data_IF_995834976821
#
_entry.id   IF_995834976821
#
_cell.length_a   1.000
_cell.length_b   1.000
_cell.length_c   1.000
_cell.angle_alpha   90.00
_cell.angle_beta   90.00
_cell.angle_gamma   90.00
#
_symmetry.space_group_name_H-M   'P 1'
#
loop_
_entity.id
_entity.type
_entity.pdbx_description
1 polymer ?
#
# COMPACT_ATOMS: atom_id res chain seq x y z
N UNK A 1 -10.42 -8.39 -21.16
CA UNK A 1 -10.16 -6.98 -20.84
C UNK A 1 -9.31 -7.48 -19.55
N UNK A 2 -8.42 -6.62 -20.07
CA UNK A 2 -7.12 -6.41 -18.67
C UNK A 2 -7.98 -5.40 -17.67
N UNK A 3 -7.85 -6.00 -16.21
CA UNK A 3 -8.61 -5.31 -15.22
C UNK A 3 -7.36 -4.47 -14.54
N UNK A 4 -6.72 -5.00 -14.54
CA UNK A 4 -5.09 -4.56 -14.51
C UNK A 4 -5.07 -3.12 -14.33
N UNK A 5 -4.10 -2.35 -13.80
CA UNK A 5 -4.15 -0.65 -14.69
C UNK A 5 -2.76 -0.18 -13.32
N UNK A 6 -2.71 1.15 -14.49
CA UNK A 6 -1.13 1.89 -13.78
C UNK A 6 -1.57 3.03 -13.58
N UNK A 7 -1.32 3.67 -12.33
CA UNK A 7 -2.30 4.93 -12.13
C UNK A 7 -0.66 6.04 -11.86
N UNK A 8 -0.87 7.05 -11.97
CA UNK A 8 0.09 8.21 -12.10
C UNK A 8 -0.28 9.11 -11.51
N UNK A 9 0.62 9.73 -10.40
CA UNK A 9 -0.25 10.21 -9.59
C UNK A 9 1.09 11.27 -8.75
N UNK A 10 -0.05 11.10 -7.28
CA UNK A 10 0.93 11.31 -6.13
C UNK A 10 1.42 11.37 -4.78
N UNK A 11 1.91 11.26 -4.17
CA UNK A 11 1.82 10.99 -2.24
C UNK A 11 2.16 12.66 -1.83
N UNK A 12 1.14 12.78 -0.69
CA UNK A 12 1.27 14.15 0.17
C UNK A 12 1.21 13.01 1.73
N UNK A 13 2.33 13.93 2.23
CA UNK A 13 2.43 13.77 3.83
C UNK A 13 2.40 15.27 4.21
N UNK A 14 1.14 15.17 5.16
CA UNK A 14 1.03 17.25 6.27
C UNK A 14 1.12 16.31 7.55
N UNK A 15 2.43 16.41 8.36
CA UNK A 15 2.28 16.67 9.93
C UNK A 15 1.51 17.84 10.37
N UNK A 16 0.75 17.58 11.46
CA UNK A 16 0.42 18.65 12.37
C UNK A 16 1.52 18.75 13.47
N UNK A 17 1.57 18.56 13.97
CA UNK A 17 1.74 18.05 15.60
C UNK A 17 3.34 17.28 15.47
N UNK A 18 4.49 17.32 16.33
CA UNK A 18 4.49 18.52 17.10
C UNK A 18 4.90 19.75 16.11
N UNK A 19 5.37 19.24 15.52
CA UNK A 19 6.04 20.93 14.19
C UNK A 19 5.17 20.22 12.86
N UNK A 20 5.12 21.63 12.35
CA UNK A 20 3.92 20.90 11.22
C UNK A 20 5.44 20.74 9.82
N UNK A 21 5.12 20.35 9.27
CA UNK A 21 6.04 19.55 8.33
C UNK A 21 4.83 19.06 6.67
N UNK A 22 5.53 19.31 5.81
CA UNK A 22 4.90 19.11 5.10
C UNK A 22 5.95 18.68 3.23
N UNK A 23 5.27 17.53 2.64
CA UNK A 23 5.90 16.83 1.52
C UNK A 23 5.05 16.49 0.49
N UNK A 24 5.69 16.66 -1.08
CA UNK A 24 5.12 15.59 -1.92
C UNK A 24 5.76 15.20 -2.70
N UNK A 25 5.50 14.05 -3.56
CA UNK A 25 6.58 13.30 -4.27
C UNK A 25 5.12 12.69 -5.18
N UNK A 26 5.85 12.85 -6.41
CA UNK A 26 4.76 12.39 -7.90
C UNK A 26 5.73 10.78 -7.69
N UNK A 27 4.80 9.54 -8.13
CA UNK A 27 4.62 8.51 -8.19
C UNK A 27 4.26 7.91 -9.42
N UNK A 28 4.23 6.51 -9.63
CA UNK A 28 2.91 5.88 -9.55
C UNK A 28 2.70 4.36 -9.61
N UNK A 29 2.19 3.67 -9.20
CA UNK A 29 1.31 2.35 -8.95
C UNK A 29 1.03 1.46 -9.72
N UNK A 30 0.86 0.50 -9.33
CA UNK A 30 -0.06 -0.66 -10.47
C UNK A 30 -1.03 -1.14 -9.52
N UNK A 31 -1.93 -1.31 -10.20
CA UNK A 31 -2.93 -1.92 -9.74
C UNK A 31 -2.65 -3.16 -10.09
N UNK A 32 -3.12 -4.28 -9.56
CA UNK A 32 -2.74 -5.98 -10.16
C UNK A 32 -3.98 -6.90 -9.91
N UNK A 33 -4.50 -7.27 -10.75
CA UNK A 33 -5.49 -8.20 -10.39
C UNK A 33 -4.66 -9.23 -10.70
N UNK A 34 -4.97 -10.46 -9.22
CA UNK A 34 -3.67 -11.13 -9.28
C UNK A 34 -3.72 -12.42 -10.13
N UNK A 35 -4.79 -12.52 -10.83
CA UNK A 35 -5.45 -13.86 -11.83
C UNK A 35 -4.70 -13.29 -13.08
N UNK A 36 -4.38 -11.92 -13.31
CA UNK A 36 -3.61 -11.50 -14.64
C UNK A 36 -2.01 -11.86 -14.73
N UNK A 37 -1.59 -11.91 -13.36
CA UNK A 37 -0.48 -12.86 -13.19
C UNK A 37 0.53 -12.61 -14.75
N UNK A 38 0.13 -13.65 -14.65
CA UNK A 38 0.89 -14.23 -15.86
C UNK A 38 0.18 -14.13 -17.07
N UNK A 39 -0.30 -13.59 -17.56
CA UNK A 39 -0.83 -12.74 -18.86
C UNK A 39 -0.23 -11.49 -19.28
N UNK A 40 -0.11 -11.08 -17.98
CA UNK A 40 0.73 -9.25 -17.63
C UNK A 40 1.99 -9.83 -18.39
N UNK A 41 2.75 -10.87 -17.25
CA UNK A 41 4.02 -11.43 -17.81
C UNK A 41 4.65 -11.36 -19.53
N UNK A 42 3.52 -12.16 -19.47
CA UNK A 42 3.41 -13.04 -21.12
C UNK A 42 3.58 -11.62 -22.41
N UNK A 43 2.21 -10.93 -22.13
CA UNK A 43 1.56 -9.96 -23.04
C UNK A 43 2.50 -8.12 -23.04
N UNK A 44 3.47 -7.82 -21.45
CA UNK A 44 3.83 -6.42 -20.86
C UNK A 44 5.28 -6.73 -21.43
N UNK A 45 6.09 -6.15 -22.73
CA UNK A 45 7.64 -6.07 -22.31
C UNK A 45 7.71 -4.75 -21.26
N UNK A 46 9.19 -4.97 -20.82
CA UNK A 46 9.76 -4.99 -19.59
C UNK A 46 8.93 -5.27 -18.32
N UNK A 47 8.01 -5.71 -17.83
CA UNK A 47 7.04 -6.26 -17.41
C UNK A 47 7.36 -7.79 -16.97
N UNK A 48 7.49 -8.54 -15.26
CA UNK A 48 7.58 -9.28 -15.06
C UNK A 48 6.65 -9.67 -13.89
N UNK A 49 6.43 -10.75 -13.40
CA UNK A 49 6.00 -11.92 -12.44
C UNK A 49 7.09 -12.96 -12.02
N UNK A 50 7.12 -12.55 -10.63
CA UNK A 50 8.39 -13.30 -9.51
C UNK A 50 9.47 -13.94 -10.38
N UNK A 51 10.29 -12.87 -11.41
CA UNK A 51 11.22 -12.31 -12.27
C UNK A 51 12.13 -11.44 -12.24
N UNK A 52 13.12 -10.81 -12.42
CA UNK A 52 13.78 -9.99 -12.58
C UNK A 52 13.72 -9.31 -14.14
N UNK A 53 13.21 -7.65 -14.19
CA UNK A 53 12.87 -7.31 -15.27
C UNK A 53 13.02 -5.72 -15.27
N UNK A 54 13.16 -4.44 -15.57
CA UNK A 54 13.09 -3.19 -15.86
C UNK A 54 11.98 -3.01 -14.26
N UNK A 55 10.57 -3.64 -14.89
CA UNK A 55 9.85 -3.36 -13.75
C UNK A 55 8.98 -4.91 -13.32
N UNK A 56 9.04 -5.32 -12.35
CA UNK A 56 8.42 -6.80 -12.09
C UNK A 56 7.85 -6.35 -10.87
N UNK A 57 6.64 -7.38 -10.52
CA UNK A 57 5.72 -7.87 -9.28
C UNK A 57 6.07 -8.89 -8.40
N UNK A 58 6.82 -9.06 -7.62
CA UNK A 58 6.91 -10.52 -6.69
C UNK A 58 6.03 -10.94 -5.65
N UNK A 59 5.41 -12.04 -5.41
CA UNK A 59 4.68 -12.50 -4.02
C UNK A 59 5.42 -12.27 -3.22
N UNK A 60 6.67 -12.41 -3.03
CA UNK A 60 7.73 -12.58 -2.16
C UNK A 60 7.71 -11.38 -1.14
N UNK A 61 7.16 -10.18 -1.82
CA UNK A 61 7.15 -8.82 -1.48
C UNK A 61 6.00 -8.26 -0.64
N UNK A 62 4.50 -9.00 -0.22
CA UNK A 62 3.58 -9.15 -0.12
C UNK A 62 3.38 -10.31 0.95
N UNK A 63 1.98 -10.24 1.97
CA UNK A 63 2.03 -11.03 2.52
C UNK A 63 2.57 -12.26 3.41
N UNK A 64 3.21 -13.25 3.25
CA UNK A 64 4.15 -13.84 4.27
C UNK A 64 5.56 -13.89 4.33
N UNK A 65 5.75 -13.19 2.74
CA UNK A 65 7.09 -12.70 2.09
C UNK A 65 8.21 -13.59 2.35
N UNK A 66 7.21 -15.12 2.23
CA UNK A 66 8.14 -16.38 1.56
C UNK A 66 8.22 -16.59 0.13
N UNK A 67 7.22 -16.50 -1.01
CA UNK A 67 6.99 -16.22 -1.92
C UNK A 67 5.68 -17.38 -2.35
N UNK A 68 4.88 -17.82 -1.15
CA UNK A 68 3.59 -18.40 -1.36
C UNK A 68 2.59 -17.49 -1.74
N UNK A 69 1.70 -18.27 -2.44
CA UNK A 69 0.49 -17.77 -3.49
C UNK A 69 -0.08 -16.57 -2.57
N UNK A 70 0.01 -15.46 -3.04
CA UNK A 70 -0.71 -14.01 -2.05
C UNK A 70 -2.23 -14.59 -2.10
N UNK A 71 -3.04 -15.24 -3.05
CA UNK A 71 -4.84 -15.86 -3.42
C UNK A 71 -4.63 -16.40 -1.93
N UNK A 72 -4.28 -17.60 -1.84
CA UNK A 72 -3.98 -18.51 -0.85
C UNK A 72 -3.48 -17.77 0.86
N UNK A 73 -2.93 -16.84 0.96
CA UNK A 73 -2.79 -16.01 2.28
C UNK A 73 -4.21 -15.06 2.27
N UNK A 74 -4.01 -14.49 1.32
CA UNK A 74 -5.77 -13.55 1.74
C UNK A 74 -6.59 -14.63 2.10
N UNK A 75 -6.81 -15.56 1.31
CA UNK A 75 -8.24 -16.76 1.54
C UNK A 75 -7.63 -16.78 3.18
N UNK A 76 -6.80 -17.56 3.36
CA UNK A 76 -6.56 -18.29 4.78
C UNK A 76 -6.97 -17.46 5.87
N UNK A 77 -6.43 -16.08 5.54
CA UNK A 77 -6.64 -15.14 6.60
C UNK A 77 -8.27 -14.58 6.78
N UNK A 78 -8.58 -14.53 5.43
CA UNK A 78 -10.62 -14.18 5.22
C UNK A 78 -10.68 -15.20 6.61
N UNK A 79 -10.67 -16.63 6.37
CA UNK A 79 -11.43 -17.89 7.17
C UNK A 79 -11.39 -17.46 8.14
N UNK A 80 -10.33 -17.40 8.44
CA UNK A 80 -9.95 -17.28 10.28
C UNK A 80 -11.02 -16.22 10.82
N UNK A 81 -11.51 -15.12 10.02
CA UNK A 81 -12.30 -14.58 10.33
C UNK A 81 -13.79 -14.19 10.11
N UNK A 82 -13.98 -15.44 9.71
CA UNK A 82 -15.52 -15.75 9.40
C UNK A 82 -15.78 -15.21 7.83
N UNK A 83 -14.87 -14.50 7.07
CA UNK A 83 -15.40 -14.43 5.96
C UNK A 83 -14.79 -15.33 5.10
N UNK A 84 -16.39 -16.31 5.05
CA UNK A 84 -16.01 -17.21 4.10
C UNK A 84 -16.80 -17.32 2.84
N UNK A 85 -16.04 -17.39 1.50
CA UNK A 85 -16.10 -17.13 -0.02
C UNK A 85 -15.74 -18.46 -0.81
N UNK A 86 -16.81 -19.07 -1.25
CA UNK A 86 -16.29 -19.96 -2.08
C UNK A 86 -14.65 -19.61 -3.11
N UNK A 87 -15.00 -18.66 -3.70
CA UNK A 87 -13.80 -17.89 -4.68
C UNK A 87 -14.00 -16.53 -4.59
N UNK A 88 -12.93 -15.31 -4.69
CA UNK A 88 -12.14 -14.11 -4.60
C UNK A 88 -11.52 -13.99 -5.51
N UNK A 89 -12.00 -12.58 -6.06
CA UNK A 89 -10.89 -11.37 -6.82
C UNK A 89 -10.18 -10.66 -6.09
N UNK A 90 -8.86 -10.57 -6.35
CA UNK A 90 -7.87 -9.58 -5.29
C UNK A 90 -7.34 -8.67 -6.16
N UNK A 91 -7.21 -7.73 -6.50
CA UNK A 91 -6.64 -6.43 -6.66
C UNK A 91 -6.04 -5.65 -5.95
N UNK A 92 -4.52 -6.10 -6.24
CA UNK A 92 -3.35 -5.11 -4.93
C UNK A 92 -2.88 -3.78 -5.50
N UNK A 93 -2.98 -2.50 -4.88
CA UNK A 93 -2.47 -1.60 -5.41
C UNK A 93 -0.83 -1.28 -4.64
N UNK A 94 0.12 -1.52 -5.22
CA UNK A 94 1.39 -1.09 -4.63
C UNK A 94 2.41 -0.07 -6.16
N UNK A 95 3.66 -0.43 -5.13
CA UNK A 95 4.82 0.19 -5.85
C UNK A 95 5.33 -0.68 -6.90
N UNK A 96 5.58 -0.85 -7.84
CA UNK A 96 6.39 -1.75 -8.56
C UNK A 96 7.87 -1.74 -8.15
N UNK A 97 8.58 -3.38 -8.38
CA UNK A 97 10.05 -3.52 -8.47
C UNK A 97 10.79 -2.68 -9.65
N UNK A 98 11.35 -2.02 -9.50
CA UNK A 98 12.48 -1.60 -10.68
C UNK A 98 13.62 -1.83 -10.27
N UNK A 99 14.37 -1.95 -11.44
CA UNK A 99 15.78 -3.11 -11.61
C UNK A 99 15.64 -3.79 -10.49
N UNK A 100 14.32 -5.11 -9.81
CA UNK A 100 15.02 -5.89 -8.79
C UNK A 100 14.23 -4.84 -7.37
N UNK A 101 14.59 -3.75 -7.30
CA UNK A 101 14.41 -2.84 -5.97
C UNK A 101 12.93 -2.57 -5.44
N UNK A 102 12.37 -2.70 -4.62
CA UNK A 102 11.08 -2.32 -4.06
C UNK A 102 11.26 -1.90 -3.03
N UNK A 103 10.32 -1.15 -2.22
CA UNK A 103 10.10 -0.46 -0.81
C UNK A 103 8.48 -0.12 -1.20
N UNK A 104 7.66 -0.58 -0.63
CA UNK A 104 6.37 -0.38 -0.35
C UNK A 104 5.57 0.18 1.25
N UNK A 105 5.87 1.22 1.29
CA UNK A 105 5.41 1.79 2.56
C UNK A 105 4.38 1.24 3.11
N UNK A 106 3.02 1.26 1.65
CA UNK A 106 1.27 0.82 1.67
C UNK A 106 1.01 0.07 0.58
N UNK A 107 0.60 -1.25 0.57
CA UNK A 107 -0.21 -1.76 -0.50
C UNK A 107 -1.32 -2.11 0.48
N UNK A 108 -2.30 -1.62 -0.72
CA UNK A 108 -4.04 -1.73 -0.56
C UNK A 108 -4.39 -2.92 -1.13
N UNK A 109 -5.21 -4.10 -0.56
CA UNK A 109 -5.50 -5.23 -1.00
C UNK A 109 -7.14 -4.94 -1.18
N UNK A 110 -7.87 -4.89 -3.04
CA UNK A 110 -9.41 -4.91 -2.78
C UNK A 110 -9.35 -6.27 -2.79
N UNK A 111 -10.43 -6.89 -2.23
CA UNK A 111 -11.16 -8.10 -2.23
C UNK A 111 -12.37 -8.14 -1.93
N UNK A 112 -13.24 -9.15 -3.87
CA UNK A 112 -14.16 -9.31 -3.88
C UNK A 112 -14.71 -10.57 -4.24
N UNK A 113 -15.63 -10.77 -3.99
CA UNK A 113 -16.62 -11.80 -4.36
C UNK A 113 -17.21 -12.19 -6.31
N UNK A 114 -17.11 -13.03 -6.30
CA UNK A 114 -17.93 -13.24 -7.55
C UNK A 114 -18.09 -12.91 -8.26
N UNK A 115 -19.61 -11.94 -7.38
CA UNK A 115 -20.44 -11.34 -8.15
C UNK A 115 -19.98 -9.57 -8.15
N UNK A 116 -18.76 -9.13 -8.13
CA UNK A 116 -17.59 -7.82 -8.09
C UNK A 116 -17.88 -7.14 -6.85
N UNK A 117 -18.68 -7.60 -5.78
CA UNK A 117 -18.82 -6.99 -4.72
C UNK A 117 -17.33 -6.95 -3.90
N UNK A 118 -16.75 -5.83 -3.05
CA UNK A 118 -15.91 -5.45 -2.72
C UNK A 118 -16.31 -5.91 -1.40
N UNK A 119 -15.73 -7.30 -0.22
CA UNK A 119 -15.89 -7.57 0.82
C UNK A 119 -15.14 -7.99 1.87
N UNK A 120 -13.28 -7.56 1.52
CA UNK A 120 -12.55 -6.84 2.58
C UNK A 120 -11.86 -5.97 1.94
N UNK A 121 -11.11 -5.05 3.03
CA UNK A 121 -10.39 -4.29 2.40
C UNK A 121 -8.72 -4.78 3.43
N UNK A 122 -7.64 -5.01 2.86
CA UNK A 122 -6.64 -5.37 3.87
C UNK A 122 -5.31 -4.05 3.12
N UNK A 123 -4.44 -2.99 4.41
CA UNK A 123 -3.57 -2.61 4.54
C UNK A 123 -2.46 -3.35 5.07
N UNK A 124 -1.59 -3.47 4.32
CA UNK A 124 -0.52 -3.59 4.36
C UNK A 124 0.73 -2.38 4.61
N UNK A 125 1.36 -2.44 5.73
CA UNK A 125 1.77 -1.25 5.84
C UNK A 125 3.11 -1.65 6.65
N UNK A 126 4.46 -1.22 5.49
CA UNK A 126 5.92 -1.42 6.02
C UNK A 126 6.45 -0.18 6.07
N UNK A 127 7.28 -0.78 7.68
CA UNK A 127 8.71 0.56 7.76
C UNK A 127 9.80 0.16 7.14
N UNK A 128 10.83 1.17 7.14
CA UNK A 128 11.89 1.07 6.91
C UNK A 128 12.98 0.37 7.44
N UNK A 129 12.89 -0.32 8.52
CA UNK A 129 13.04 -1.34 9.54
C UNK A 129 13.56 -3.43 9.00
N UNK A 130 12.48 -3.42 8.42
CA UNK A 130 12.02 -4.80 7.46
C UNK A 130 11.00 -5.18 7.78
N UNK A 131 10.04 -4.37 8.78
CA UNK A 131 8.90 -4.76 9.86
C UNK A 131 7.54 -5.02 8.49
N UNK A 132 6.48 -5.37 8.74
CA UNK A 132 5.32 -5.27 7.95
C UNK A 132 4.26 -5.63 8.90
N UNK A 133 3.19 -5.13 8.53
CA UNK A 133 1.72 -4.92 9.48
C UNK A 133 0.68 -5.16 8.41
N UNK A 134 0.01 -5.86 8.63
CA UNK A 134 -1.56 -6.18 7.64
C UNK A 134 -2.71 -5.87 8.79
N UNK A 135 -3.62 -4.60 8.58
CA UNK A 135 -4.76 -4.35 8.88
C UNK A 135 -5.68 -4.65 8.08
N UNK A 136 -7.00 -5.90 8.49
CA UNK A 136 -7.52 -5.99 8.12
C UNK A 136 -9.25 -5.97 8.01
N UNK A 137 -10.28 -5.29 7.06
CA UNK A 137 -10.93 -4.77 7.64
C UNK A 137 -12.45 -5.58 6.57
N UNK A 138 -13.50 -6.11 7.25
CA UNK A 138 -14.60 -6.76 6.52
C UNK A 138 -15.36 -5.24 6.06
N UNK A 139 -16.07 -5.49 4.46
CA UNK A 139 -16.46 -4.45 4.09
C UNK A 139 -18.28 -5.16 4.43
N UNK A 140 -18.96 -3.94 5.23
CA UNK A 140 -20.35 -4.48 5.52
C UNK A 140 -20.91 -3.54 4.38
N UNK A 141 -20.63 -2.76 3.53
CA UNK A 141 -21.54 -1.78 2.84
C UNK A 141 -20.66 -1.92 1.69
N UNK A 142 -21.18 -2.14 0.27
CA UNK A 142 -20.31 -1.66 -0.57
C UNK A 142 -20.53 -0.61 -1.10
N UNK A 143 -19.54 0.32 -1.58
CA UNK A 143 -19.74 1.36 -1.62
C UNK A 143 -18.43 2.65 -2.34
N UNK A 144 -19.04 3.35 -3.27
CA UNK A 144 -17.02 3.62 -4.06
C UNK A 144 -16.46 4.33 -3.07
N UNK A 145 -16.92 5.02 -2.03
CA UNK A 145 -16.36 5.61 -0.46
C UNK A 145 -16.38 4.78 0.38
N UNK A 146 -15.34 4.02 1.04
CA UNK A 146 -14.60 2.78 1.79
C UNK A 146 -14.10 4.03 2.91
N UNK A 147 -14.50 3.36 4.48
CA UNK A 147 -14.07 4.35 5.66
C UNK A 147 -13.97 2.86 6.60
N UNK A 148 -12.27 3.29 7.30
CA UNK A 148 -12.50 1.94 8.36
C UNK A 148 -11.51 3.18 9.21
N UNK A 149 -11.74 2.65 10.35
CA UNK A 149 -10.73 2.98 11.64
C UNK A 149 -10.04 2.06 12.53
N UNK A 150 -8.87 2.15 12.89
CA UNK A 150 -8.61 1.30 13.81
C UNK A 150 -7.07 1.68 14.83
N UNK A 151 -7.41 1.33 16.27
CA UNK A 151 -5.74 2.14 16.71
C UNK A 151 -4.50 1.53 16.23
N UNK A 152 -3.64 2.31 16.21
CA UNK A 152 -2.69 1.90 15.66
C UNK A 152 -1.51 0.76 16.09
N UNK A 153 -1.48 -0.48 15.74
CA UNK A 153 -0.95 -1.59 15.98
C UNK A 153 0.85 -2.02 15.46
N UNK A 154 1.25 -0.63 14.77
CA UNK A 154 2.06 -0.84 14.26
C UNK A 154 3.66 0.37 14.18
N UNK A 155 4.91 0.68 14.52
CA UNK A 155 5.58 1.24 14.48
C UNK A 155 5.89 1.64 13.66
N UNK A 156 5.47 2.48 12.67
CA UNK A 156 5.76 2.96 11.11
C UNK A 156 7.01 4.07 11.31
N UNK A 157 7.09 4.97 12.19
CA UNK A 157 7.98 6.09 12.21
C UNK A 157 8.47 6.01 13.29
N UNK A 158 9.62 6.21 13.83
CA UNK A 158 10.31 6.62 15.49
C UNK A 158 9.95 8.17 16.02
N UNK A 159 9.11 9.27 15.35
CA UNK A 159 8.39 9.98 15.40
C UNK A 159 7.14 10.58 15.82
N UNK A 160 6.65 8.85 15.82
CA UNK A 160 4.74 9.09 16.05
C UNK A 160 4.65 8.27 17.13
N UNK A 161 3.68 8.14 18.45
CA UNK A 161 3.63 7.06 19.00
C UNK A 161 2.68 6.44 18.96
N UNK A 162 2.21 5.01 19.27
CA UNK A 162 2.04 4.20 19.00
C UNK A 162 -0.14 5.05 19.86
N UNK A 163 -0.14 5.50 21.33
CA UNK A 163 -1.10 5.76 21.18
C UNK A 163 -2.36 6.70 19.88
N UNK A 164 -2.23 5.94 18.87
CA UNK A 164 -2.87 6.70 18.19
C UNK A 164 -4.07 5.73 17.14
N UNK A 165 -4.82 6.79 16.47
CA UNK A 165 -5.93 5.97 15.76
C UNK A 165 -5.64 6.07 14.43
N UNK A 166 -6.32 5.36 13.18
CA UNK A 166 -5.91 5.59 12.00
C UNK A 166 -7.54 5.35 11.80
N UNK A 167 -7.84 6.77 10.33
CA UNK A 167 -8.76 6.80 9.56
C UNK A 167 -8.61 6.93 8.46
N UNK A 168 -8.98 5.42 7.83
CA UNK A 168 -8.24 4.92 5.97
C UNK A 168 -10.00 5.44 5.43
N UNK A 169 -9.57 6.53 4.28
CA UNK A 169 -10.64 6.51 3.35
C UNK A 169 -10.12 6.38 1.79
N UNK A 170 -10.55 5.52 1.64
CA UNK A 170 -10.48 5.55 0.04
C UNK A 170 -11.82 5.47 -1.28
N UNK A 171 -11.00 5.24 -2.58
CA UNK A 171 -12.02 5.43 -3.63
C UNK A 171 -11.73 3.56 -3.52
N UNK A 172 -12.97 2.76 -4.38
CA UNK A 172 -12.70 2.04 -5.25
C UNK A 172 -11.80 2.63 -6.14
N UNK A 173 -11.14 1.19 -6.85
CA UNK A 173 -10.12 1.61 -8.12
C UNK A 173 -11.14 1.88 -9.18
N UNK A 174 -10.86 3.06 -9.86
CA UNK A 174 -11.69 3.41 -11.10
C UNK A 174 -10.95 3.85 -12.21
N UNK A 175 -11.45 5.07 -12.71
CA UNK A 175 -10.60 6.19 -13.58
C UNK A 175 -9.41 6.72 -12.68
N UNK A 176 -10.17 7.11 -11.45
CA UNK A 176 -9.08 7.71 -10.08
C UNK A 176 -8.91 6.74 -8.94
N UNK A 177 -7.47 6.52 -8.65
CA UNK A 177 -7.62 6.14 -7.18
C UNK A 177 -7.61 7.25 -6.25
N UNK A 178 -7.62 7.09 -4.84
CA UNK A 178 -7.54 7.93 -3.85
C UNK A 178 -7.19 7.37 -2.23
N UNK A 179 -6.22 6.98 -1.86
CA UNK A 179 -6.35 6.30 -0.58
C UNK A 179 -5.39 7.59 0.26
N UNK A 180 -6.64 7.61 1.59
CA UNK A 180 -6.17 8.93 2.38
C UNK A 180 -5.62 8.35 3.87
N UNK A 181 -4.87 8.42 4.81
CA UNK A 181 -4.98 7.96 5.97
C UNK A 181 -4.24 9.66 6.84
N UNK A 182 -5.73 9.30 7.76
CA UNK A 182 -5.67 10.43 8.81
C UNK A 182 -5.49 9.95 10.16
N UNK A 183 -4.10 10.22 10.75
CA UNK A 183 -3.73 9.53 12.08
C UNK A 183 -4.04 10.94 13.16
N UNK A 184 -4.87 10.38 14.42
CA UNK A 184 -5.44 11.31 15.00
C UNK A 184 -4.47 10.73 16.66
N UNK A 185 -3.88 11.53 17.80
CA UNK A 185 -3.67 11.04 19.06
C UNK A 185 -5.46 11.30 19.50
N UNK A 186 -5.33 11.32 20.93
CA UNK A 186 -6.47 11.61 21.73
C UNK A 186 -7.03 12.50 21.77
N UNK A 187 -6.20 13.92 21.03
CA UNK A 187 -6.95 15.14 21.15
C UNK A 187 -7.05 15.48 20.03
N UNK A 188 -6.20 15.81 18.70
CA UNK A 188 -6.12 15.98 17.29
C UNK A 188 -5.68 15.19 16.38
N UNK A 189 -5.85 15.57 15.47
CA UNK A 189 -5.02 15.20 13.93
C UNK A 189 -3.80 15.79 13.82
N UNK A 190 -2.79 14.70 14.00
CA UNK A 190 -1.47 14.94 13.81
C UNK A 190 -0.62 14.26 12.78
N UNK A 191 -1.26 13.65 11.76
CA UNK A 191 -0.86 13.40 10.18
C UNK A 191 -2.12 13.24 9.57
N UNK A 192 -1.89 13.69 8.33
CA UNK A 192 -2.46 13.51 7.13
C UNK A 192 -1.46 12.50 6.19
N UNK A 193 -1.79 12.02 5.61
CA UNK A 193 -1.19 11.43 3.99
C UNK A 193 -2.21 10.90 3.05
N UNK A 194 -1.85 11.03 1.88
CA UNK A 194 -2.54 10.85 0.64
C UNK A 194 -1.52 9.84 -0.45
N UNK A 195 -2.41 9.28 -1.77
CA UNK A 195 -1.99 8.65 -2.64
C UNK A 195 -2.96 8.78 -3.38
N UNK A 196 -2.82 9.49 -4.55
CA UNK A 196 -3.62 9.73 -5.76
C UNK A 196 -3.13 9.29 -6.90
N UNK A 197 -3.80 8.86 -8.13
CA UNK A 197 -3.58 8.31 -9.35
C UNK A 197 -4.69 8.92 -10.11
N UNK A 198 -3.99 8.75 -11.48
CA UNK A 198 -5.02 8.54 -12.43
C UNK A 198 -4.44 7.50 -13.39
N UNK A 199 -5.76 6.73 -13.66
CA UNK A 199 -5.85 5.68 -14.48
C UNK A 199 -5.15 5.36 -15.68
N UNK A 200 -4.28 4.49 -16.03
CA UNK A 200 -3.88 3.98 -17.68
C UNK A 200 -4.06 2.91 -17.55
N UNK A 201 -3.96 2.63 -19.27
CA UNK A 201 -3.94 0.83 -19.03
C UNK A 201 -3.05 -0.10 -18.92
N UNK A 202 -2.68 -0.72 -18.64
CA UNK A 202 -1.85 -1.80 -17.80
C UNK A 202 -1.38 -2.61 -19.54
N UNK A 203 -0.19 -1.69 -20.20
CA UNK A 203 0.19 -2.32 -21.82
C UNK A 203 1.37 -1.48 -21.69
N UNK A 204 2.47 -1.92 -22.59
CA UNK A 204 4.14 -1.63 -22.46
C UNK A 204 4.11 -0.01 -22.65
N UNK A 205 3.53 0.63 -23.76
CA UNK A 205 3.47 1.86 -23.89
C UNK A 205 3.50 2.77 -22.61
N UNK A 206 2.13 2.53 -21.71
CA UNK A 206 2.10 3.53 -20.79
C UNK A 206 2.96 2.82 -19.45
N UNK A 207 3.37 1.49 -19.58
CA UNK A 207 4.54 1.00 -18.51
C UNK A 207 5.53 1.75 -18.65
N UNK A 208 6.29 2.20 -19.49
CA UNK A 208 7.15 2.53 -20.30
C UNK A 208 7.17 4.13 -19.91
N UNK A 209 5.80 5.08 -20.17
CA UNK A 209 5.83 6.15 -19.79
C UNK A 209 5.76 6.66 -18.80
N UNK A 210 5.05 5.77 -17.75
CA UNK A 210 5.21 6.14 -16.29
C UNK A 210 6.87 5.95 -15.64
N UNK A 211 7.24 4.76 -16.25
CA UNK A 211 8.93 5.17 -16.04
C UNK A 211 9.81 5.99 -16.22
N UNK A 212 9.86 6.63 -17.52
CA UNK A 212 10.19 7.55 -17.80
C UNK A 212 10.29 8.91 -16.99
N UNK A 213 8.63 9.10 -16.38
CA UNK A 213 8.04 9.83 -15.92
C UNK A 213 8.58 9.97 -14.48
N UNK A 214 9.36 8.65 -13.70
CA UNK A 214 9.32 8.37 -12.60
C UNK A 214 10.41 7.97 -12.41
N UNK A 215 12.09 7.73 -13.02
CA UNK A 215 12.32 7.06 -13.18
C UNK A 215 13.24 6.90 -11.34
N UNK A 216 13.61 5.58 -11.52
CA UNK A 216 14.58 5.16 -10.23
C UNK A 216 13.74 5.37 -9.05
N UNK A 217 12.18 5.37 -9.27
CA UNK A 217 11.11 6.15 -8.08
C UNK A 217 11.44 5.34 -6.83
N UNK A 218 11.79 3.76 -6.67
CA UNK A 218 11.44 3.02 -5.76
C UNK A 218 13.02 3.63 -5.07
N UNK A 219 13.89 3.90 -5.20
CA UNK A 219 14.92 4.49 -4.79
C UNK A 219 14.89 5.97 -3.78
N UNK A 220 13.99 6.88 -5.13
CA UNK A 220 13.85 8.13 -4.81
C UNK A 220 12.67 8.36 -3.24
N UNK A 221 11.99 7.23 -3.07
CA UNK A 221 11.22 6.83 -1.81
C UNK A 221 11.66 6.36 -0.55
N UNK A 222 13.16 6.28 -0.96
CA UNK A 222 13.63 5.61 0.45
C UNK A 222 14.73 6.84 0.93
N UNK A 223 15.23 7.50 -0.11
CA UNK A 223 16.11 8.55 -0.13
C UNK A 223 15.26 9.66 0.89
N UNK A 224 13.87 9.85 0.09
CA UNK A 224 13.06 11.02 0.43
C UNK A 224 12.65 10.89 2.08
N UNK A 225 12.45 9.24 2.68
CA UNK A 225 11.83 8.96 4.01
C UNK A 225 12.71 9.11 4.58
N UNK A 226 14.21 8.89 4.22
CA UNK A 226 15.69 9.47 5.27
C UNK A 226 15.90 10.61 5.53
N UNK A 227 15.74 11.86 4.16
CA UNK A 227 15.89 12.66 4.45
C UNK A 227 14.57 13.78 4.99
N UNK A 228 13.37 13.37 4.57
CA UNK A 228 12.50 13.80 5.44
C UNK A 228 12.46 13.34 7.05
N UNK A 229 13.07 12.22 7.38
CA UNK A 229 13.27 12.15 8.85
C UNK A 229 14.26 12.48 9.14
N UNK A 230 15.55 13.13 8.55
CA UNK A 230 16.15 13.85 9.08
C UNK A 230 16.14 15.01 9.43
N UNK A 231 15.30 15.74 8.55
CA UNK A 231 14.79 17.30 8.64
C UNK A 231 13.61 17.05 9.84
N UNK A 232 12.88 15.90 10.06
CA UNK A 232 12.18 15.90 11.76
C UNK A 232 13.01 16.14 12.61
N UNK A 233 14.35 15.43 12.58
CA UNK A 233 15.04 15.31 14.04
C UNK A 233 15.78 16.71 13.97
N UNK A 234 16.32 17.43 13.05
CA UNK A 234 16.65 18.41 13.32
C UNK A 234 15.87 19.45 13.64
N UNK A 235 14.68 19.31 13.20
CA UNK A 235 13.69 20.35 14.33
C UNK A 235 13.60 20.00 15.11
N UNK A 236 14.57 19.02 16.05
CA UNK A 236 14.15 18.58 17.43
C UNK A 236 13.06 17.93 17.76
N UNK A 237 12.20 16.95 17.14
CA UNK A 237 11.32 15.91 16.99
C UNK A 237 11.85 14.73 17.94
N UNK A 238 11.72 14.51 19.34
CA UNK A 238 12.13 13.37 19.61
C UNK A 238 11.62 12.08 19.03
N UNK A 239 12.90 11.50 19.23
CA UNK A 239 13.07 9.94 18.53
C UNK A 239 12.30 9.23 19.33
N UNK A 240 11.53 8.30 19.55
CA UNK A 240 10.55 6.99 20.23
C UNK A 240 11.44 6.32 19.56
N UNK A 241 11.94 5.29 20.70
CA UNK A 241 12.76 3.92 20.96
C UNK A 241 11.66 2.93 20.81
N UNK A 242 11.56 1.89 19.60
CA UNK A 242 11.09 0.74 19.80
C UNK A 242 11.27 -0.21 20.92
N UNK A 243 9.91 -0.60 21.22
CA UNK A 243 9.93 -2.03 22.12
C UNK A 243 10.48 -3.02 22.16
N UNK A 244 9.69 -3.55 21.04
CA UNK A 244 9.68 -4.51 19.89
C UNK A 244 9.61 -4.85 18.81
N UNK A 245 10.57 -6.03 18.42
CA UNK A 245 10.65 -6.16 16.77
C UNK A 245 9.23 -6.86 16.33
N UNK A 246 8.65 -6.31 15.59
CA UNK A 246 7.56 -7.56 14.78
C UNK A 246 7.97 -7.76 13.18
N UNK A 247 8.09 -8.64 13.13
CA UNK A 247 8.09 -9.09 11.61
C UNK A 247 7.25 -9.16 10.60
N UNK A 248 6.44 -9.59 10.96
CA UNK A 248 4.73 -9.63 10.38
C UNK A 248 3.82 -9.86 11.55
N UNK A 249 2.81 -9.11 11.21
CA UNK A 249 2.08 -9.47 12.20
C UNK A 249 0.39 -8.80 11.52
N UNK A 250 -0.56 -9.61 11.86
CA UNK A 250 -2.27 -9.47 11.35
C UNK A 250 -2.83 -8.84 12.56
N UNK A 251 -3.85 -7.77 12.13
CA UNK A 251 -5.01 -7.51 13.20
C UNK A 251 -6.02 -7.75 12.44
N UNK A 252 -7.09 -7.83 12.93
CA UNK A 252 -8.66 -7.78 12.37
C UNK A 252 -9.12 -7.10 13.00
N UNK A 253 -9.69 -5.64 12.36
CA UNK A 253 -10.68 -5.19 12.86
C UNK A 253 -12.17 -4.77 12.01
N UNK A 254 -12.98 -4.68 12.70
CA UNK A 254 -14.62 -4.77 12.78
C UNK A 254 -15.71 -3.36 12.44
#
# INVERSE_FOLDING_TARGET
MINSAIYNGQVIHKRFKPKVHHFKYKVFSLLIDLSELEILDKKVNFFSFNKFNLISFHEKDHGERDGSSLKLWVKKNLEKNNIQHKDIKIKILCYPRIFGFVFNPLSVFYVYNLEDQLISILYEVKNTFGEQHTYIFKVLKDSNLIQNNCSKKFHVSPFIDMNCNYFFRLLKPGNKISVIIDQYDSKDKILYASQDGIRSDFNTKYLIKSYLKHPIMTFKIIIAIHYEAFKLWAKGIKFIKKKIKIRNNITFEN
#
